data_IF_989842063460
#
_entry.id   IF_989842063460
#
_cell.length_a   1.000
_cell.length_b   1.000
_cell.length_c   1.000
_cell.angle_alpha   90.00
_cell.angle_beta   90.00
_cell.angle_gamma   90.00
#
_symmetry.space_group_name_H-M   'P 1'
#
loop_
_entity.id
_entity.type
_entity.pdbx_description
1 polymer ?
#
# COMPACT_ATOMS: atom_id res chain seq x y z
N UNK A 1 -9.37 -11.06 -9.81
CA UNK A 1 -9.38 -11.96 -7.92
C UNK A 1 -8.53 -10.52 -7.32
N UNK A 2 -8.73 -9.36 -7.39
CA UNK A 2 -8.28 -8.54 -6.49
C UNK A 2 -7.47 -8.79 -5.11
N UNK A 3 -6.68 -9.30 -4.88
CA UNK A 3 -6.53 -10.13 -3.41
C UNK A 3 -6.23 -8.94 -2.23
N UNK A 4 -7.46 -7.91 -1.85
CA UNK A 4 -7.46 -7.45 -1.32
C UNK A 4 -7.09 -7.46 0.55
N UNK A 5 -5.43 -7.53 0.97
CA UNK A 5 -5.01 -7.80 1.58
C UNK A 5 -5.65 -7.67 3.14
N UNK A 6 -5.71 -8.14 4.32
CA UNK A 6 -6.17 -6.99 5.59
C UNK A 6 -4.55 -7.13 6.05
N UNK A 7 -4.66 -5.70 6.72
CA UNK A 7 -3.08 -5.44 6.92
C UNK A 7 -3.66 -4.65 8.41
N UNK A 8 -2.15 -4.47 8.97
CA UNK A 8 -2.22 -3.52 10.64
C UNK A 8 -1.14 -2.71 10.14
N UNK A 9 -1.21 -1.55 10.93
CA UNK A 9 -0.04 -0.33 10.87
C UNK A 9 1.32 -0.59 10.99
N UNK A 10 2.29 -0.66 10.12
CA UNK A 10 4.03 -1.08 10.13
C UNK A 10 3.94 -2.31 8.71
N UNK A 11 2.83 -2.84 8.23
CA UNK A 11 2.62 -4.03 7.44
C UNK A 11 3.30 -3.81 6.10
N UNK A 12 3.90 -3.88 5.55
CA UNK A 12 4.19 -3.92 3.96
C UNK A 12 3.14 -3.84 3.14
N UNK A 13 2.45 -2.81 2.47
CA UNK A 13 2.02 -3.00 1.18
C UNK A 13 2.43 -3.12 -0.09
N UNK A 14 3.77 -2.66 -0.52
CA UNK A 14 4.63 -2.87 -1.64
C UNK A 14 6.12 -1.92 -1.65
N UNK A 15 6.69 -2.15 -2.77
CA UNK A 15 7.36 -1.09 -3.36
C UNK A 15 7.30 -0.21 -3.38
N UNK A 16 8.32 0.90 -3.65
CA UNK A 16 8.04 2.28 -4.29
C UNK A 16 8.87 2.37 -5.92
N UNK A 17 9.42 0.65 -6.16
CA UNK A 17 9.34 0.52 -7.51
C UNK A 17 8.29 0.14 -8.52
N UNK A 18 7.77 -0.23 -8.15
CA UNK A 18 6.20 -0.83 -8.28
C UNK A 18 5.17 0.19 -8.09
N UNK A 19 5.08 0.86 -7.18
CA UNK A 19 3.77 1.45 -6.70
C UNK A 19 4.09 2.91 -6.21
N UNK A 20 3.35 3.74 -6.07
CA UNK A 20 3.42 5.06 -6.05
C UNK A 20 2.45 5.09 -4.25
N UNK A 21 2.86 5.34 -2.82
CA UNK A 21 2.22 5.66 -1.38
C UNK A 21 0.92 6.48 -1.87
N UNK A 22 -0.55 5.98 -1.98
CA UNK A 22 -1.51 6.77 -1.67
C UNK A 22 -1.83 6.50 0.05
N UNK A 23 -3.67 6.77 -0.24
CA UNK A 23 -3.76 7.40 1.24
C UNK A 23 -3.77 5.99 2.15
N UNK A 24 -3.67 6.65 3.47
CA UNK A 24 -3.16 5.41 4.10
C UNK A 24 -2.20 4.62 4.27
N UNK A 25 -1.22 5.91 3.80
CA UNK A 25 0.32 4.77 3.20
C UNK A 25 1.51 5.52 3.78
N UNK A 26 2.89 4.95 3.41
CA UNK A 26 3.44 5.88 4.05
C UNK A 26 4.94 4.88 3.50
N UNK A 27 5.84 5.63 2.64
CA UNK A 27 6.87 5.09 2.14
C UNK A 27 8.46 5.75 3.22
N UNK A 28 9.15 4.37 3.11
CA UNK A 28 10.61 4.31 3.82
C UNK A 28 11.31 3.10 3.70
N UNK A 29 12.62 3.91 3.21
CA UNK A 29 13.63 2.64 2.61
C UNK A 29 12.92 1.93 1.50
N UNK A 30 12.63 2.10 0.64
CA UNK A 30 12.88 1.74 -0.47
C UNK A 30 10.76 0.94 -0.44
N UNK A 31 10.40 0.83 0.50
CA UNK A 31 9.25 0.37 1.14
C UNK A 31 7.55 1.30 1.63
N UNK A 32 6.67 0.52 0.87
CA UNK A 32 5.22 1.15 1.34
C UNK A 32 5.09 0.70 2.33
N UNK A 33 4.24 1.04 3.16
CA UNK A 33 3.77 0.58 4.64
C UNK A 33 2.40 1.06 4.94
N UNK A 34 1.96 0.15 5.48
CA UNK A 34 0.38 0.82 5.89
C UNK A 34 0.78 1.71 7.02
N UNK A 35 -0.51 3.11 7.14
CA UNK A 35 -0.43 3.79 8.61
C UNK A 35 -1.76 3.48 9.08
N UNK A 36 -2.67 2.90 8.92
CA UNK A 36 -3.74 2.20 9.57
C UNK A 36 -3.89 0.55 9.27
N UNK A 37 -5.13 0.34 10.34
CA UNK A 37 -5.93 -1.27 10.13
C UNK A 37 -6.77 -1.15 8.60
N UNK A 38 -6.63 -1.84 7.37
CA UNK A 38 -7.25 -1.88 6.44
C UNK A 38 -7.09 -3.00 5.75
N UNK A 39 -8.11 -3.01 4.53
CA UNK A 39 -7.84 -3.90 3.41
C UNK A 39 -6.84 -2.88 1.69
N UNK A 40 -5.77 -3.73 1.81
CA UNK A 40 -5.20 -2.70 1.19
C UNK A 40 -5.97 -2.87 -0.40
N UNK A 41 -5.58 -1.36 -1.29
CA UNK A 41 -6.49 -1.84 -2.97
C UNK A 41 -5.23 -0.49 -3.64
N UNK A 42 -5.31 -1.16 -4.88
CA UNK A 42 -4.30 -0.75 -5.89
C UNK A 42 -5.01 -0.07 -6.91
N UNK A 43 -4.48 0.85 -7.43
CA UNK A 43 -5.20 1.81 -8.44
C UNK A 43 -4.11 1.40 -9.51
N UNK A 44 -4.69 0.88 -10.59
CA UNK A 44 -3.63 0.07 -12.02
C UNK A 44 -3.56 1.62 -12.96
N UNK A 45 -3.97 2.51 -13.09
CA UNK A 45 -3.88 3.56 -13.49
C UNK A 45 -2.99 4.52 -13.39
N UNK A 46 -2.97 4.78 -11.93
CA UNK A 46 -2.00 5.50 -11.12
C UNK A 46 -0.59 5.00 -10.59
N UNK A 47 -1.00 3.45 -10.10
CA UNK A 47 -0.28 2.67 -9.54
C UNK A 47 0.28 3.12 -7.94
N UNK A 48 -1.00 3.79 -7.41
CA UNK A 48 -0.96 4.28 -5.82
C UNK A 48 -2.19 3.02 -5.50
N UNK A 49 -0.54 2.26 -4.21
CA UNK A 49 -1.36 1.73 -3.18
C UNK A 49 -1.98 2.26 -2.17
N UNK A 50 -3.05 1.59 -1.52
CA UNK A 50 -3.82 2.06 -0.28
C UNK A 50 -4.23 1.19 0.22
N UNK A 51 -4.33 1.68 1.74
CA UNK A 51 -5.54 1.14 2.89
C UNK A 51 -6.41 1.37 3.54
#
# INVERSE_FOLDING_TARGET
>A
MTQDSFVLPGDVVGSVEEFVPGDYTYAKGGLIFASTTGLTKVDSKTRAAYV
#
